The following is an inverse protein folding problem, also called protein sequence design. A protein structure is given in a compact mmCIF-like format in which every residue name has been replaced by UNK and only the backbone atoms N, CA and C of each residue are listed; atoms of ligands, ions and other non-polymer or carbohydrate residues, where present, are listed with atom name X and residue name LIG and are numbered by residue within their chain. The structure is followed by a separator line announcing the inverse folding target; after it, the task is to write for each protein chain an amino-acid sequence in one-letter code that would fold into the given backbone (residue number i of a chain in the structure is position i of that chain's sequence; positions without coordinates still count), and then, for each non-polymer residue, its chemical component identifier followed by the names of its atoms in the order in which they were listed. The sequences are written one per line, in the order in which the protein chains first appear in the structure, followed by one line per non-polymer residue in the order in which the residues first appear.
data_IF_129377363135
#
_entry.id   IF_129377363135
#
_cell.length_a   1.000
_cell.length_b   1.000
_cell.length_c   1.000
_cell.angle_alpha   90.00
_cell.angle_beta   90.00
_cell.angle_gamma   90.00
#
_symmetry.space_group_name_H-M   'P 1'
#
loop_
_entity.id
_entity.type
_entity.pdbx_description
1 polymer ?
#
# COMPACT_ATOMS: atom_id res chain seq x y z
N UNK A 1 14.60 -3.88 9.42
CA UNK A 1 13.54 -4.67 9.36
C UNK A 1 12.36 -4.03 9.12
N UNK A 2 11.56 -3.85 8.38
CA UNK A 2 9.71 -3.48 7.86
C UNK A 2 8.95 -4.43 8.87
N UNK A 3 8.54 -4.40 10.03
CA UNK A 3 7.48 -5.41 10.66
C UNK A 3 6.38 -5.22 10.14
N UNK A 4 5.60 -5.64 9.34
CA UNK A 4 4.18 -5.77 9.21
C UNK A 4 3.72 -6.33 10.02
N UNK A 5 2.59 -5.58 10.42
CA UNK A 5 1.36 -6.24 11.34
C UNK A 5 0.27 -6.20 10.81
N UNK A 6 -0.72 -7.23 11.21
CA UNK A 6 -1.86 -6.54 10.60
C UNK A 6 -2.40 -5.34 10.69
N UNK A 7 -3.45 -4.37 9.51
CA UNK A 7 -3.42 -3.16 9.64
C UNK A 7 -4.64 -3.01 9.28
N UNK A 8 -5.14 -2.29 10.06
CA UNK A 8 -6.72 -1.85 10.16
C UNK A 8 -6.55 -0.65 9.65
N UNK A 9 -7.30 -0.32 8.66
CA UNK A 9 -7.58 1.02 8.05
C UNK A 9 -8.79 1.31 7.47
N UNK A 10 -8.75 2.72 7.47
CA UNK A 10 -10.34 3.80 6.57
C UNK A 10 -10.15 3.56 5.07
N UNK A 11 -10.81 2.78 4.33
CA UNK A 11 -10.52 3.13 3.15
C UNK A 11 -11.75 3.48 2.37
N UNK A 12 -11.60 4.04 1.15
CA UNK A 12 -12.84 4.22 0.00
C UNK A 12 -11.96 3.84 -1.29
N UNK A 13 -12.61 2.60 -2.27
CA UNK A 13 -12.42 2.07 -3.06
C UNK A 13 -12.41 3.04 -4.60
N UNK A 14 -12.00 2.79 -5.33
CA UNK A 14 -12.14 3.50 -6.74
C UNK A 14 -11.99 2.19 -7.77
N UNK A 15 -12.29 2.81 -8.68
CA UNK A 15 -12.05 2.07 -10.07
C UNK A 15 -11.71 2.94 -11.28
N UNK A 16 -10.82 2.47 -11.77
CA UNK A 16 -10.19 3.41 -13.10
C UNK A 16 -8.69 3.98 -12.95
N UNK A 17 -8.37 4.93 -13.45
CA UNK A 17 -7.01 5.69 -13.45
C UNK A 17 -6.72 5.66 -11.85
N UNK A 18 -5.75 5.11 -11.79
CA UNK A 18 -4.66 5.24 -10.39
C UNK A 18 -4.42 6.77 -10.22
N UNK A 19 -4.20 7.62 -10.82
CA UNK A 19 -4.18 8.81 -10.93
C UNK A 19 -5.12 9.33 -10.03
N UNK A 20 -6.74 9.31 -9.96
CA UNK A 20 -7.92 9.61 -9.40
C UNK A 20 -7.52 9.18 -7.88
N UNK A 21 -6.73 8.51 -7.61
CA UNK A 21 -6.19 7.65 -6.18
C UNK A 21 -6.03 9.06 -5.28
N UNK A 22 -5.52 9.54 -6.13
CA UNK A 22 -4.68 11.38 -5.37
C UNK A 22 -6.11 12.31 -4.31
N UNK A 23 -7.09 12.20 -5.07
CA UNK A 23 -8.54 12.64 -4.09
C UNK A 23 -8.38 12.10 -3.54
N UNK A 24 -8.33 10.58 -3.25
CA UNK A 24 -9.05 10.02 -1.61
C UNK A 24 -7.72 10.78 -0.47
N UNK A 25 -6.60 9.98 -0.91
CA UNK A 25 -5.48 10.27 -0.20
C UNK A 25 -5.69 12.44 0.68
N UNK A 26 -5.88 12.72 -0.48
CA UNK A 26 -5.89 14.10 -0.07
C UNK A 26 -6.97 14.13 1.15
N UNK A 27 -8.71 13.87 0.73
CA UNK A 27 -9.52 13.63 1.98
C UNK A 27 -9.15 12.85 3.40
N UNK A 28 -7.95 11.84 3.35
CA UNK A 28 -8.06 10.81 4.09
C UNK A 28 -6.67 11.48 4.60
N UNK A 29 -5.73 12.10 4.72
CA UNK A 29 -5.11 12.97 5.24
C UNK A 29 -5.52 14.21 5.82
N UNK A 30 -6.74 14.82 5.04
CA UNK A 30 -7.78 16.14 5.81
C UNK A 30 -8.24 16.11 7.30
N UNK A 31 -9.04 14.72 7.11
CA UNK A 31 -9.81 13.93 8.15
C UNK A 31 -8.49 13.56 9.84
N UNK A 32 -7.03 13.26 9.43
CA UNK A 32 -6.22 13.05 10.46
C UNK A 32 -4.96 12.83 10.01
N UNK A 33 -4.26 14.52 9.68
CA UNK A 33 -3.24 14.73 9.50
C UNK A 33 -1.77 14.26 10.04
N UNK A 34 -1.98 13.59 11.24
CA UNK A 34 -0.78 12.83 11.75
C UNK A 34 -1.27 11.15 11.40
N UNK A 35 -2.18 10.86 11.00
CA UNK A 35 -1.92 9.42 10.56
C UNK A 35 -1.12 9.06 9.02
N UNK A 36 -0.56 7.83 9.18
CA UNK A 36 0.27 7.19 7.91
C UNK A 36 -1.16 6.60 6.64
N UNK A 37 -1.37 7.27 5.71
CA UNK A 37 -1.79 6.98 4.52
C UNK A 37 -1.15 5.95 4.09
N UNK A 38 -2.25 4.75 3.65
CA UNK A 38 -2.22 3.28 2.93
C UNK A 38 -2.74 3.66 1.44
N UNK A 39 -2.20 3.15 0.21
CA UNK A 39 -2.83 2.52 -0.76
C UNK A 39 -2.98 1.36 -1.05
N UNK A 40 -3.91 0.54 -1.70
CA UNK A 40 -3.71 -0.63 -2.14
C UNK A 40 -4.12 -1.03 -3.98
N UNK A 41 -3.24 -1.21 -4.38
CA UNK A 41 -3.15 -1.34 -5.82
C UNK A 41 -3.72 -2.71 -6.21
N UNK A 42 -4.68 -3.43 -6.38
CA UNK A 42 -4.80 -4.66 -6.73
C UNK A 42 -4.56 -5.02 -8.36
N UNK A 43 -4.35 -4.52 -8.94
CA UNK A 43 -4.13 -4.38 -10.54
C UNK A 43 -2.96 -4.16 -11.14
N UNK A 44 -2.38 -4.87 -12.09
CA UNK A 44 -0.94 -4.37 -12.64
C UNK A 44 -1.64 -3.47 -14.24
N UNK A 45 -1.19 -2.22 -14.00
CA UNK A 45 -1.97 -1.07 -14.98
C UNK A 45 -0.68 -1.62 -16.48
N UNK A 46 -0.28 -2.53 -16.41
CA UNK A 46 0.62 -2.90 -17.76
C UNK A 46 -0.17 -4.16 -18.42
N UNK A 47 -0.98 -5.01 -17.68
CA UNK A 47 -1.78 -5.79 -18.20
C UNK A 47 -3.57 -6.07 -18.24
N UNK A 48 -3.53 -4.92 -17.14
CA UNK A 48 -5.21 -4.56 -16.80
C UNK A 48 -5.82 -3.17 -17.73
N UNK A 49 -6.62 -3.05 -18.39
CA UNK A 49 -7.26 -1.69 -18.91
C UNK A 49 -7.33 -0.75 -18.06
N UNK A 50 -6.96 0.67 -18.45
CA UNK A 50 -6.96 1.71 -17.05
C UNK A 50 -8.56 1.48 -16.54
N UNK A 51 -9.64 1.41 -17.15
CA UNK A 51 -11.00 1.61 -16.91
C UNK A 51 -11.16 0.87 -15.95
N UNK A 52 -10.57 -0.83 -15.75
CA UNK A 52 -11.03 -1.59 -14.85
C UNK A 52 -9.73 -1.85 -13.80
N UNK A 53 -8.79 -0.76 -13.64
CA UNK A 53 -7.67 -1.33 -12.28
C UNK A 53 -8.75 -0.41 -10.94
N UNK A 54 -8.45 -1.53 -10.08
CA UNK A 54 -8.79 -1.57 -8.63
C UNK A 54 -8.05 -1.18 -7.83
N UNK A 55 -8.63 0.06 -6.99
CA UNK A 55 -7.47 0.50 -5.71
C UNK A 55 -8.67 0.81 -4.50
N UNK A 56 -7.85 0.70 -3.71
CA UNK A 56 -8.37 1.29 -2.13
C UNK A 56 -7.35 2.30 -1.65
N UNK A 57 -7.70 3.45 -1.19
CA UNK A 57 -7.19 4.31 -0.57
C UNK A 57 -7.86 4.59 0.61
N UNK A 58 -6.63 5.11 1.91
CA UNK A 58 -7.32 5.43 3.53
C UNK A 58 -6.40 5.94 4.43
N UNK A 59 -6.37 5.99 5.61
CA UNK A 59 -5.39 5.85 6.40
C UNK A 59 -5.58 4.95 7.70
N UNK A 60 -4.43 4.68 8.38
CA UNK A 60 -3.95 3.49 9.31
C UNK A 60 -4.58 3.97 10.40
N UNK A 61 -5.60 3.55 10.88
CA UNK A 61 -6.09 3.42 12.26
C UNK A 61 -5.44 2.39 13.04
N UNK A 62 -5.21 1.44 13.03
CA UNK A 62 -4.82 0.78 14.34
C UNK A 62 -4.14 -0.50 13.93
N UNK A 63 -2.94 -1.11 13.85
CA UNK A 63 -1.69 -1.64 13.78
C UNK A 63 -1.03 -3.15 15.06
N UNK A 64 -1.47 -3.96 14.53
CA UNK A 64 -1.68 -5.64 15.54
C UNK A 64 -2.75 -6.20 15.46
N UNK A 65 -2.76 -7.44 15.96
CA UNK A 65 -3.67 -8.34 16.22
C UNK A 65 -5.13 -8.22 16.18
N UNK A 66 -4.79 -7.43 17.71
CA UNK A 66 -5.99 -7.27 18.44
C UNK A 66 -6.13 -6.00 18.55
N UNK A 67 -5.47 -4.94 17.54
CA UNK A 67 -5.44 -3.54 17.65
C UNK A 67 -6.19 -2.75 17.25
N UNK A 68 -7.75 -1.95 18.10
CA UNK A 68 -8.60 -1.78 17.32
C UNK A 68 -8.64 -0.34 17.45
N UNK A 69 -9.27 0.66 16.09
CA UNK A 69 -8.93 2.03 15.72
C UNK A 69 -9.94 2.48 16.62
N UNK A 70 -9.70 3.60 17.47
CA UNK A 70 -10.25 4.58 18.13
C UNK A 70 -11.82 5.06 17.58
N UNK A 71 -13.12 4.34 18.42
CA UNK A 71 -13.96 4.77 18.16
C UNK A 71 -14.43 6.48 17.56
N UNK A 72 -14.08 7.57 18.40
CA UNK A 72 -14.36 8.90 17.78
C UNK A 72 -13.64 9.06 16.31
N UNK A 73 -12.28 8.40 16.41
CA UNK A 73 -11.72 8.91 14.71
C UNK A 73 -12.38 8.42 13.81
N UNK A 74 -12.32 6.33 14.10
CA UNK A 74 -13.33 5.75 13.35
C UNK A 74 -14.55 6.82 12.91
N UNK A 75 -15.43 7.30 13.58
CA UNK A 75 -16.31 7.53 13.66
C UNK A 75 -16.54 8.64 12.06
N UNK A 76 -15.19 9.73 12.00
CA UNK A 76 -15.09 11.10 11.55
C UNK A 76 -14.94 10.15 10.13
N UNK A 77 -13.94 8.83 9.76
CA UNK A 77 -13.74 8.33 8.48
C UNK A 77 -15.54 7.80 7.96
N UNK A 78 -16.38 7.38 8.65
CA UNK A 78 -17.17 6.50 8.20
C UNK A 78 -18.46 7.77 7.89
N UNK A 79 -18.44 8.55 8.70
CA UNK A 79 -19.42 9.59 8.29
C UNK A 79 -19.05 10.15 7.02
N UNK A 80 -17.24 10.44 6.49
CA UNK A 80 -17.29 10.90 5.06
C UNK A 80 -17.32 9.55 3.89
N UNK A 81 -17.57 8.52 4.12
CA UNK A 81 -17.74 7.47 3.12
C UNK A 81 -16.61 6.34 3.34
N UNK A 82 -15.88 6.63 3.87
CA UNK A 82 -14.97 5.40 4.48
C UNK A 82 -15.46 4.38 4.85
N UNK A 83 -14.85 2.86 4.40
CA UNK A 83 -14.94 1.95 5.35
C UNK A 83 -13.59 1.23 6.04
N UNK A 84 -14.19 0.58 7.29
CA UNK A 84 -12.89 -0.10 7.60
C UNK A 84 -12.97 -1.34 7.14
N UNK A 85 -11.41 -1.20 6.61
CA UNK A 85 -10.57 -2.74 6.47
C UNK A 85 -9.45 -3.16 7.05
N UNK A 86 -9.36 -4.53 7.35
CA UNK A 86 -8.60 -5.46 8.08
C UNK A 86 -7.30 -5.94 6.55
N UNK A 87 -6.35 -5.08 6.46
CA UNK A 87 -4.96 -6.06 5.83
C UNK A 87 -4.63 -6.89 6.86
N UNK A 88 -4.64 -8.72 6.86
CA UNK A 88 -3.75 -9.21 6.90
C UNK A 88 -1.90 -9.10 7.07
N UNK A 89 -1.71 -9.10 7.86
CA UNK A 89 0.20 -9.35 7.84
C UNK A 89 0.20 -10.19 6.49
N UNK A 90 1.07 -9.51 5.79
CA UNK A 90 1.80 -10.43 4.40
C UNK A 90 3.09 -11.81 5.01
N UNK A 91 2.50 -13.02 4.89
CA UNK A 91 3.79 -13.37 4.53
C UNK A 91 5.35 -13.18 3.83
N UNK A 92 4.79 -13.01 2.68
CA UNK A 92 5.87 -12.69 1.69
C UNK A 92 5.66 -11.33 0.95
N UNK A 93 6.70 -10.79 1.08
CA UNK A 93 6.69 -8.96 0.19
C UNK A 93 7.86 -8.92 -0.56
N UNK A 94 8.04 -8.00 -1.36
CA UNK A 94 8.77 -7.40 -1.82
C UNK A 94 8.86 -5.94 -1.45
N UNK A 95 9.70 -5.69 -1.15
CA UNK A 95 9.47 -4.11 -0.08
C UNK A 95 10.29 -3.07 -0.33
N UNK A 96 10.34 -2.09 -1.22
CA UNK A 96 11.34 -0.75 -1.06
C UNK A 96 10.92 0.46 -0.18
N UNK A 97 12.12 1.32 -0.27
CA UNK A 97 11.73 2.63 0.44
C UNK A 97 12.20 3.91 -0.49
N UNK A 98 11.60 4.86 -0.48
CA UNK A 98 11.82 6.06 -1.27
C UNK A 98 11.83 7.42 0.12
N UNK A 99 12.66 7.79 -0.17
CA UNK A 99 13.02 9.58 0.79
C UNK A 99 11.28 10.25 0.85
N UNK A 100 10.25 10.43 1.43
CA UNK A 100 9.43 11.29 1.24
C UNK A 100 9.42 12.70 1.72
N UNK A 101 9.56 13.45 0.56
CA UNK A 101 9.79 15.16 1.13
C UNK A 101 9.36 15.97 0.70
N UNK A 102 8.34 15.81 -0.34
CA UNK A 102 7.39 16.47 -1.11
C UNK A 102 6.81 16.05 -1.92
N UNK A 103 5.35 16.39 -2.82
CA UNK A 103 4.53 15.94 -3.38
C UNK A 103 5.68 15.15 -5.29
N UNK A 104 6.48 15.99 -5.11
CA UNK A 104 7.92 15.47 -6.05
C UNK A 104 8.47 14.34 -6.17
N UNK A 105 8.30 14.05 -4.62
CA UNK A 105 8.76 12.50 -4.16
C UNK A 105 7.92 11.34 -4.90
N UNK A 106 7.00 11.10 -4.77
CA UNK A 106 5.67 10.63 -5.42
C UNK A 106 5.98 10.21 -6.63
N UNK A 107 6.58 11.07 -7.64
CA UNK A 107 6.69 10.59 -8.65
C UNK A 107 8.07 10.17 -9.18
N UNK A 108 8.90 10.80 -8.55
CA UNK A 108 10.74 9.86 -8.66
C UNK A 108 10.63 8.73 -8.13
N UNK A 109 9.62 8.31 -7.02
CA UNK A 109 9.56 6.84 -6.28
C UNK A 109 9.22 5.94 -7.66
N UNK A 110 7.80 6.36 -8.03
CA UNK A 110 7.15 5.75 -9.32
C UNK A 110 8.40 5.00 -10.37
N UNK A 111 9.06 6.54 -10.62
CA UNK A 111 9.73 5.95 -11.73
C UNK A 111 11.30 5.23 -11.44
N UNK A 112 11.75 5.51 -10.39
CA UNK A 112 12.70 4.19 -9.88
C UNK A 112 12.85 3.50 -9.39
N UNK A 113 11.57 3.17 -8.15
CA UNK A 113 11.40 2.01 -7.57
C UNK A 113 10.49 1.09 -8.38
N UNK A 114 9.09 1.56 -8.87
CA UNK A 114 8.68 0.65 -9.50
C UNK A 114 9.31 -0.35 -10.43
N UNK A 115 9.93 -0.04 -11.56
CA UNK A 115 10.96 -0.72 -12.65
C UNK A 115 11.65 -1.75 -11.93
N UNK A 116 12.51 -1.51 -10.58
CA UNK A 116 13.46 -2.17 -10.06
C UNK A 116 12.64 -3.56 -9.56
N UNK A 117 11.47 -2.71 -8.95
CA UNK A 117 10.57 -4.09 -8.02
C UNK A 117 9.83 -5.10 -9.03
N UNK A 118 9.60 -4.05 -10.38
CA UNK A 118 8.80 -4.94 -11.23
C UNK A 118 10.05 -5.98 -12.36
N UNK A 119 11.52 -5.63 -11.97
CA UNK A 119 12.70 -6.25 -12.56
C UNK A 119 13.19 -7.48 -11.40
N UNK A 120 13.28 -6.96 -10.49
CA UNK A 120 13.27 -8.14 -9.59
C UNK A 120 12.29 -9.36 -9.14
N UNK A 121 10.74 -8.81 -9.67
CA UNK A 121 9.91 -9.69 -9.55
C UNK A 121 9.90 -10.90 -11.08
N UNK A 122 9.91 -10.15 -11.65
CA UNK A 122 10.01 -11.09 -12.99
C UNK A 122 11.18 -11.64 -12.91
N UNK A 123 12.97 -10.98 -12.70
CA UNK A 123 13.87 -12.08 -12.21
C UNK A 123 13.71 -13.24 -11.39
N UNK A 124 12.53 -13.18 -10.41
CA UNK A 124 12.16 -14.78 -9.64
C UNK A 124 11.34 -15.32 -9.90
N UNK A 125 10.43 -14.74 -10.73
CA UNK A 125 9.19 -15.67 -11.66
C UNK A 125 8.05 -15.12 -10.20
N UNK A 126 8.11 -14.70 -10.34
CA UNK A 126 6.64 -14.08 -8.69
C UNK A 126 6.09 -13.43 -9.52
N UNK A 127 4.43 -13.55 -8.45
CA UNK A 127 3.39 -13.15 -9.53
C UNK A 127 3.31 -12.22 -8.37
N UNK A 128 3.18 -11.14 -7.87
CA UNK A 128 3.31 -10.12 -6.81
C UNK A 128 2.30 -8.74 -6.80
N UNK A 129 1.28 -9.15 -6.63
CA UNK A 129 0.22 -8.27 -6.45
C UNK A 129 -0.56 -8.71 -5.02
N UNK A 130 -1.41 -7.90 -4.57
CA UNK A 130 -1.21 -6.47 -4.81
C UNK A 130 -0.20 -5.72 -4.34
N UNK A 131 -0.36 -4.26 -4.84
CA UNK A 131 0.59 -3.42 -4.86
C UNK A 131 0.29 -2.51 -3.55
N UNK A 132 1.04 -2.51 -2.12
CA UNK A 132 0.76 -1.29 -1.25
C UNK A 132 1.96 -0.73 -1.11
N UNK A 133 1.42 1.04 -0.89
CA UNK A 133 2.11 2.11 -1.21
C UNK A 133 1.79 2.67 0.66
N UNK A 134 2.26 2.59 1.56
CA UNK A 134 2.55 3.71 2.84
C UNK A 134 3.35 4.70 2.77
N UNK A 135 2.49 5.78 2.88
CA UNK A 135 3.16 7.11 3.62
C UNK A 135 3.42 7.30 4.65
N UNK A 136 4.54 7.44 5.33
CA UNK A 136 4.92 8.08 6.64
C UNK A 136 5.42 9.50 6.37
N UNK A 137 5.83 10.00 7.66
CA UNK A 137 6.17 11.83 7.58
C UNK A 137 7.33 11.83 6.95
N UNK A 138 7.94 10.85 6.25
CA UNK A 138 9.35 10.63 5.70
C UNK A 138 10.11 9.80 4.60
N UNK A 139 8.62 8.69 4.50
CA UNK A 139 9.20 7.98 3.56
C UNK A 139 8.07 7.33 2.83
N UNK A 140 8.18 6.72 1.67
CA UNK A 140 7.39 5.65 1.28
C UNK A 140 7.74 4.51 1.43
N UNK A 141 7.10 3.66 1.72
CA UNK A 141 7.23 2.74 1.70
C UNK A 141 6.24 1.38 0.79
N UNK A 142 6.86 1.09 -0.59
CA UNK A 142 6.16 0.67 -1.51
C UNK A 142 6.70 -1.06 -1.17
N UNK A 143 5.59 -1.84 -1.32
CA UNK A 143 5.77 -3.56 -0.55
C UNK A 143 4.66 -4.07 -2.11
N UNK A 144 4.70 -5.25 -2.58
CA UNK A 144 4.55 -5.98 -3.85
C UNK A 144 4.20 -7.02 -3.34
N UNK A 145 3.17 -7.67 -2.42
CA UNK A 145 2.55 -9.38 -1.86
C UNK A 145 2.65 -10.46 -2.88
N UNK A 146 3.30 -11.59 -2.10
CA UNK A 146 3.03 -12.66 -3.29
C UNK A 146 2.97 -13.77 -2.64
N UNK A 147 2.35 -14.81 -3.37
CA UNK A 147 2.14 -15.87 -3.09
C UNK A 147 3.00 -16.93 -3.30
N UNK A 148 4.08 -17.91 -2.63
CA UNK A 148 4.70 -18.79 -3.30
C UNK A 148 3.81 -20.31 -3.30
N UNK A 149 4.04 -20.46 -4.41
CA UNK A 149 3.73 -22.43 -4.94
C UNK A 149 4.30 -23.32 -3.57
N UNK A 150 3.57 -23.93 -3.34
CA UNK A 150 3.69 -25.38 -2.60
C UNK A 150 5.38 -25.81 -2.81
N UNK A 151 5.71 -26.34 -2.31
CA UNK A 151 7.36 -26.98 -2.72
C UNK A 151 8.51 -26.27 -2.51
N UNK A 152 8.41 -24.65 -2.61
CA UNK A 152 9.63 -23.89 -2.28
C UNK A 152 10.15 -23.39 -1.18
N UNK A 153 11.15 -23.99 -1.14
CA UNK A 153 11.60 -23.49 -0.12
C UNK A 153 12.47 -22.26 -0.21
N UNK A 154 11.73 -20.92 -0.23
CA UNK A 154 12.76 -19.43 0.25
C UNK A 154 12.92 -19.18 0.86
N UNK A 155 14.22 -18.65 1.62
CA UNK A 155 13.74 -17.54 2.56
C UNK A 155 13.16 -16.78 3.25
N UNK A 156 12.54 -16.15 4.34
CA UNK A 156 11.47 -14.93 4.17
C UNK A 156 12.71 -13.79 4.09
N UNK A 157 12.69 -13.16 3.10
CA UNK A 157 13.78 -12.45 2.77
C UNK A 157 12.80 -11.45 2.22
N UNK A 158 12.63 -9.59 2.84
CA UNK A 158 12.27 -8.97 2.63
C UNK A 158 13.70 -8.11 2.25
N UNK A 159 13.24 -7.51 0.84
CA UNK A 159 14.76 -7.37 -0.09
C UNK A 159 14.50 -5.51 0.02
N UNK A 160 15.01 -5.03 0.73
CA UNK A 160 15.21 -3.39 0.56
C UNK A 160 16.23 -3.21 -0.90
N UNK A 161 15.38 -2.58 -1.41
CA UNK A 161 16.08 -1.77 -2.27
C UNK A 161 16.84 -0.57 -2.21
N UNK A 162 18.26 -0.25 -1.96
CA UNK A 162 18.86 0.67 -1.95
C UNK A 162 18.76 1.63 -2.77
#
# INVERSE_FOLDING_TARGET
MVNYKTISFSSQTGKGSYKSAGEIYTNAFCLSPDRRTMGIYYDDPDTVPENDLRYAVGSILAEGADATPDHAELSKYLSDGFKLKHFPKPEFAVVATFPFRTTLSIYLAMWKVYPKLKQFIASKGLCAYPCLEIYDSNLIHVSMTYHMPEGTSFIKKLFLLE
#
